data_IF_393330785800
#
_entry.id   IF_393330785800
#
_cell.length_a   1.000
_cell.length_b   1.000
_cell.length_c   1.000
_cell.angle_alpha   90.00
_cell.angle_beta   90.00
_cell.angle_gamma   90.00
#
_symmetry.space_group_name_H-M   'P 1'
#
loop_
_entity.id
_entity.type
_entity.pdbx_description
1 polymer ?
#
# COMPACT_ATOMS: atom_id res chain seq x y z
N UNK A 1 16.05 3.69 22.27
CA UNK A 1 16.44 4.61 21.34
C UNK A 1 16.28 4.03 20.00
N UNK A 2 15.92 5.33 19.19
CA UNK A 2 15.00 4.49 17.65
C UNK A 2 16.30 4.80 17.26
N UNK A 3 17.14 3.80 15.79
CA UNK A 3 18.78 4.36 15.16
C UNK A 3 17.76 5.14 14.33
N UNK A 4 18.31 6.02 14.03
CA UNK A 4 18.45 7.13 12.57
C UNK A 4 18.94 6.34 11.03
N UNK A 5 18.38 6.39 9.79
CA UNK A 5 18.69 6.28 8.73
C UNK A 5 20.32 7.06 8.67
N UNK A 6 20.89 6.16 8.08
CA UNK A 6 22.68 6.56 8.04
C UNK A 6 22.36 7.84 6.68
N UNK A 7 21.50 7.48 6.08
CA UNK A 7 21.28 8.26 4.79
C UNK A 7 19.30 7.97 3.99
N UNK A 8 18.89 9.55 3.80
CA UNK A 8 17.32 8.76 2.71
C UNK A 8 18.19 8.60 1.50
N UNK A 9 17.25 7.40 1.25
CA UNK A 9 18.02 6.90 -0.23
C UNK A 9 16.68 7.76 -1.40
N UNK A 10 18.00 8.48 -2.06
CA UNK A 10 16.76 9.91 -2.40
C UNK A 10 17.11 9.57 -4.38
N UNK A 11 15.85 9.83 -4.79
CA UNK A 11 15.65 9.44 -6.04
C UNK A 11 15.23 11.00 -6.80
N UNK A 12 15.81 11.79 -8.03
CA UNK A 12 14.63 12.19 -8.62
C UNK A 12 13.98 11.74 -9.49
N UNK A 13 12.30 11.91 -9.48
CA UNK A 13 11.76 10.91 -10.06
C UNK A 13 12.00 11.13 -11.57
N UNK A 14 12.16 12.84 -12.00
CA UNK A 14 11.94 13.51 -13.72
C UNK A 14 13.44 12.25 -13.72
N UNK A 15 14.51 12.24 -13.35
CA UNK A 15 16.16 11.45 -13.74
C UNK A 15 15.33 9.92 -13.90
N UNK A 16 14.59 9.59 -12.86
CA UNK A 16 13.95 8.04 -13.25
C UNK A 16 13.38 7.78 -14.40
N UNK A 17 12.10 9.19 -14.91
CA UNK A 17 11.49 8.98 -15.54
C UNK A 17 12.08 9.05 -16.91
N UNK A 18 13.03 10.22 -16.90
CA UNK A 18 13.77 10.31 -18.52
C UNK A 18 15.26 9.33 -18.68
N UNK A 19 14.95 8.34 -17.89
CA UNK A 19 15.93 7.30 -17.91
C UNK A 19 17.36 7.74 -17.84
N UNK A 20 17.56 8.75 -16.95
CA UNK A 20 18.90 8.88 -16.79
C UNK A 20 19.57 8.00 -16.02
N UNK A 21 18.30 7.61 -15.28
CA UNK A 21 18.64 6.16 -14.06
C UNK A 21 18.58 4.74 -14.71
N UNK A 22 19.60 4.42 -15.21
CA UNK A 22 19.12 2.64 -15.68
C UNK A 22 18.21 2.39 -15.03
N UNK A 23 17.52 1.54 -15.32
CA UNK A 23 16.19 0.19 -14.43
C UNK A 23 17.56 -0.24 -13.51
N UNK A 24 18.14 -0.86 -13.87
CA UNK A 24 19.00 -1.81 -13.33
C UNK A 24 19.69 -1.35 -11.82
N UNK A 25 20.28 -0.28 -12.17
CA UNK A 25 20.54 0.43 -11.26
C UNK A 25 19.23 1.42 -9.91
N UNK A 26 18.41 1.28 -10.26
CA UNK A 26 16.94 1.46 -9.53
C UNK A 26 16.92 0.15 -8.81
N UNK A 27 16.77 -1.08 -9.67
CA UNK A 27 16.26 -2.06 -8.70
C UNK A 27 17.47 -2.52 -7.87
N UNK A 28 18.70 -2.36 -8.43
CA UNK A 28 19.70 -2.11 -7.37
C UNK A 28 19.86 -1.77 -5.89
N UNK A 29 19.64 -0.48 -6.20
CA UNK A 29 19.20 0.46 -5.19
C UNK A 29 18.01 0.36 -4.29
N UNK A 30 16.66 -0.19 -4.83
CA UNK A 30 15.17 -0.76 -3.80
C UNK A 30 16.49 -2.38 -3.14
N UNK A 31 17.10 -3.00 -3.85
CA UNK A 31 16.93 -4.30 -3.18
C UNK A 31 18.17 -4.04 -1.97
N UNK A 32 19.18 -3.24 -2.02
CA UNK A 32 20.03 -2.49 -0.81
C UNK A 32 19.41 -1.45 -0.45
N UNK A 33 18.88 -0.42 0.06
CA UNK A 33 18.56 0.54 0.80
C UNK A 33 16.97 -0.07 1.24
N UNK A 34 16.14 -1.03 0.75
CA UNK A 34 14.75 -1.66 0.60
C UNK A 34 13.65 -0.70 0.75
N UNK A 35 14.22 0.61 0.19
CA UNK A 35 12.95 1.81 0.01
C UNK A 35 13.46 2.66 -0.26
N UNK A 36 12.84 3.75 -1.52
CA UNK A 36 13.48 4.74 -1.95
C UNK A 36 12.67 6.06 -2.20
N UNK A 37 13.16 7.38 -1.56
CA UNK A 37 12.24 8.55 -1.40
C UNK A 37 12.16 9.22 -2.74
N UNK A 38 10.88 8.95 -3.88
CA UNK A 38 10.85 9.75 -4.60
C UNK A 38 11.02 11.52 -4.61
N UNK A 39 11.36 12.25 -5.04
CA UNK A 39 11.30 13.61 -5.14
C UNK A 39 10.96 14.08 -6.65
N UNK A 40 10.96 15.98 -6.72
CA UNK A 40 11.06 16.49 -8.16
C UNK A 40 9.78 16.24 -8.99
N UNK A 41 8.42 15.31 -8.33
CA UNK A 41 7.44 14.85 -8.47
C UNK A 41 6.55 16.03 -9.79
N UNK A 42 6.71 17.30 -9.31
CA UNK A 42 6.32 18.17 -10.21
C UNK A 42 6.56 18.77 -11.19
N UNK A 43 8.12 17.90 -11.30
CA UNK A 43 8.82 18.47 -12.82
C UNK A 43 8.90 17.08 -13.53
N UNK A 44 8.11 16.17 -13.33
CA UNK A 44 8.04 14.71 -14.10
C UNK A 44 6.69 15.19 -15.19
N UNK A 45 6.80 14.76 -15.84
CA UNK A 45 5.61 14.75 -17.43
C UNK A 45 3.90 14.27 -16.54
N UNK A 46 4.20 13.89 -15.55
CA UNK A 46 3.10 12.98 -14.54
C UNK A 46 2.36 14.34 -13.90
N UNK A 47 3.52 15.03 -13.34
CA UNK A 47 3.01 16.48 -12.42
C UNK A 47 2.52 16.23 -11.10
N UNK A 48 2.62 15.55 -10.12
CA UNK A 48 2.21 15.64 -8.63
C UNK A 48 2.68 16.85 -8.46
N UNK A 49 1.70 17.91 -8.35
CA UNK A 49 2.43 18.78 -7.36
C UNK A 49 2.40 19.15 -6.27
N UNK A 50 2.74 19.91 -5.61
CA UNK A 50 2.88 20.53 -4.04
C UNK A 50 1.42 20.68 -3.71
N UNK A 51 0.62 21.67 -4.65
CA UNK A 51 -0.99 22.12 -4.72
C UNK A 51 -1.84 21.02 -3.94
N UNK A 52 -1.35 19.29 -4.88
CA UNK A 52 -2.63 18.69 -5.46
C UNK A 52 -2.06 17.93 -3.87
N UNK A 53 -0.76 17.62 -3.57
CA UNK A 53 -0.29 17.16 -2.24
C UNK A 53 -0.91 17.83 -1.37
N UNK A 54 -1.32 18.96 -0.76
CA UNK A 54 -2.04 20.30 -0.02
C UNK A 54 -3.80 20.23 -0.17
N UNK A 55 -3.80 19.56 -1.44
CA UNK A 55 -5.45 19.62 -1.55
C UNK A 55 -6.15 18.74 -1.10
N UNK A 56 -5.15 17.31 -1.11
CA UNK A 56 -5.28 15.64 -0.66
C UNK A 56 -5.64 16.08 0.95
N UNK A 57 -4.54 16.74 1.32
CA UNK A 57 -4.54 16.61 2.84
C UNK A 57 -5.99 17.25 3.52
N UNK A 58 -5.86 18.36 3.06
CA UNK A 58 -6.86 19.19 3.49
C UNK A 58 -8.75 18.57 3.14
N UNK A 59 -8.33 17.92 1.81
CA UNK A 59 -9.71 17.30 1.85
C UNK A 59 -9.88 15.79 2.52
N UNK A 60 -8.82 15.17 2.87
CA UNK A 60 -8.82 13.88 4.12
C UNK A 60 -9.60 14.41 5.40
N UNK A 61 -8.74 15.70 5.82
CA UNK A 61 -8.64 16.21 6.76
C UNK A 61 -10.15 17.04 7.02
N UNK A 62 -10.86 17.36 6.33
CA UNK A 62 -12.27 17.47 6.17
C UNK A 62 -13.48 16.32 6.42
N UNK A 63 -13.00 15.38 5.56
CA UNK A 63 -13.69 14.07 6.33
C UNK A 63 -13.49 14.08 7.74
N UNK A 64 -12.37 13.46 7.88
CA UNK A 64 -12.30 13.13 9.57
C UNK A 64 -12.63 13.46 10.57
N UNK A 65 -12.69 14.84 10.32
CA UNK A 65 -13.71 15.87 10.95
C UNK A 65 -14.88 15.63 11.45
N UNK A 66 -15.48 14.77 10.55
CA UNK A 66 -17.14 14.67 10.57
C UNK A 66 -17.33 14.05 11.63
N UNK A 67 -18.71 14.23 11.93
CA UNK A 67 -19.12 13.42 13.20
C UNK A 67 -19.02 11.83 12.82
N UNK A 68 -18.63 10.81 13.96
CA UNK A 68 -18.78 9.51 13.63
C UNK A 68 -20.13 9.08 12.65
N UNK A 69 -21.21 9.57 13.11
CA UNK A 69 -22.52 8.68 12.13
C UNK A 69 -22.54 9.26 10.79
N UNK A 70 -21.73 10.60 9.99
CA UNK A 70 -21.72 10.56 9.24
C UNK A 70 -20.46 9.91 8.23
N UNK A 71 -19.51 10.05 9.05
CA UNK A 71 -18.60 8.61 8.53
C UNK A 71 -18.84 7.25 8.04
N UNK A 72 -19.97 6.64 9.02
CA UNK A 72 -20.02 5.50 9.18
C UNK A 72 -21.32 5.30 8.00
N UNK A 73 -21.84 6.62 7.32
CA UNK A 73 -22.35 6.29 5.99
C UNK A 73 -21.69 5.29 4.91
N UNK A 74 -20.05 6.01 4.96
CA UNK A 74 -19.71 5.23 3.90
C UNK A 74 -19.25 4.20 4.56
N UNK A 75 -19.33 3.37 5.73
CA UNK A 75 -18.34 2.07 5.97
C UNK A 75 -17.90 0.99 5.09
N UNK A 76 -17.08 0.31 5.05
CA UNK A 76 -16.39 0.11 4.31
C UNK A 76 -16.99 -1.33 4.30
N UNK A 77 -17.81 -1.66 5.14
CA UNK A 77 -18.61 -3.03 4.92
C UNK A 77 -19.87 -3.26 4.67
N UNK A 78 -20.35 -1.90 4.34
CA UNK A 78 -21.31 -1.78 3.51
C UNK A 78 -21.24 -1.68 1.69
N UNK A 79 -20.15 -1.99 1.38
CA UNK A 79 -19.52 -2.15 0.33
C UNK A 79 -19.30 -3.05 -0.57
N UNK A 80 -19.39 -3.72 -1.53
CA UNK A 80 -19.22 -5.12 -1.94
C UNK A 80 -18.00 -5.32 -2.80
N UNK A 81 -16.78 -4.40 -2.48
CA UNK A 81 -15.84 -4.44 -3.19
C UNK A 81 -14.47 -3.83 -2.41
N UNK A 82 -14.59 -3.55 -1.08
CA UNK A 82 -13.91 -3.37 0.24
C UNK A 82 -13.46 -1.62 -0.12
N UNK A 83 -14.65 -1.30 -0.39
CA UNK A 83 -13.78 0.69 -0.28
C UNK A 83 -14.66 1.55 0.41
N UNK A 84 -14.49 2.26 0.71
CA UNK A 84 -15.09 3.41 2.02
C UNK A 84 -14.58 3.32 3.26
N UNK A 85 -14.74 4.43 4.44
CA UNK A 85 -14.93 4.20 5.04
C UNK A 85 -14.52 2.96 6.71
N UNK A 86 -12.85 3.29 6.91
CA UNK A 86 -12.25 2.01 8.05
C UNK A 86 -12.71 2.61 9.38
N UNK A 87 -12.99 2.07 10.09
CA UNK A 87 -13.52 3.02 11.71
C UNK A 87 -12.26 1.44 12.62
N UNK A 88 -11.58 2.79 13.61
CA UNK A 88 -10.84 2.07 14.24
C UNK A 88 -10.93 0.62 15.00
N UNK A 89 -12.22 0.42 14.76
CA UNK A 89 -12.85 -1.05 15.32
C UNK A 89 -12.51 -2.10 14.36
N UNK A 90 -12.17 -1.74 12.80
CA UNK A 90 -11.21 -2.47 11.90
C UNK A 90 -10.22 -3.34 11.98
N UNK A 91 -9.62 -4.08 13.01
CA UNK A 91 -8.67 -4.22 13.60
C UNK A 91 -8.19 -5.60 13.09
N UNK A 92 -6.85 -6.02 12.47
CA UNK A 92 -6.27 -7.25 12.38
C UNK A 92 -5.65 -7.73 13.17
N UNK A 93 -4.86 -8.41 13.11
CA UNK A 93 -4.24 -9.68 14.40
C UNK A 93 -2.73 -9.30 13.97
N UNK A 94 -2.40 -8.20 14.77
CA UNK A 94 -1.03 -7.55 14.73
C UNK A 94 -0.48 -7.87 16.67
N UNK A 95 0.37 -8.84 16.49
CA UNK A 95 1.44 -9.35 18.01
C UNK A 95 1.73 -7.89 18.49
N UNK A 96 2.36 -7.11 18.02
CA UNK A 96 2.96 -5.97 18.65
C UNK A 96 1.97 -4.72 18.58
N UNK A 97 0.77 -4.68 17.88
CA UNK A 97 -0.42 -3.53 18.09
C UNK A 97 -1.01 -3.15 19.34
N UNK A 98 -0.08 -2.20 20.27
CA UNK A 98 -0.42 -2.34 21.32
C UNK A 98 -2.07 -1.17 21.29
N UNK A 99 -2.08 -0.60 20.31
CA UNK A 99 -3.81 -0.25 19.93
C UNK A 99 -3.89 0.12 18.67
N UNK A 100 -4.98 -0.12 17.86
CA UNK A 100 -5.57 0.80 16.69
C UNK A 100 -5.88 2.27 17.28
N UNK A 101 -4.87 2.78 17.00
CA UNK A 101 -5.24 4.75 16.65
C UNK A 101 -5.58 5.29 15.42
N UNK A 102 -5.67 4.74 14.36
CA UNK A 102 -5.78 5.26 13.34
C UNK A 102 -7.47 4.52 12.75
N UNK A 103 -7.99 5.20 12.29
CA UNK A 103 -9.24 4.85 11.15
C UNK A 103 -8.54 5.61 9.53
N UNK A 104 -9.02 5.18 8.32
CA UNK A 104 -8.93 5.29 7.46
C UNK A 104 -10.50 5.32 6.20
N UNK A 105 -9.94 5.59 5.41
CA UNK A 105 -10.64 5.76 3.66
C UNK A 105 -10.49 5.18 2.89
N UNK A 106 -10.69 3.80 2.25
CA UNK A 106 -9.79 3.25 1.32
C UNK A 106 -10.85 3.79 -0.32
N UNK A 107 -9.95 3.62 -1.00
CA UNK A 107 -10.53 3.54 -2.94
C UNK A 107 -9.91 3.01 -3.73
N UNK A 108 -9.78 2.81 -5.22
CA UNK A 108 -9.27 2.10 -5.76
C UNK A 108 -9.27 2.69 -7.27
N UNK A 109 -9.46 1.89 -8.28
CA UNK A 109 -9.09 2.04 -9.76
C UNK A 109 -11.19 2.27 -9.91
N UNK A 110 -11.73 3.64 -10.12
CA UNK A 110 -13.18 3.57 -10.01
C UNK A 110 -13.48 2.82 -11.61
N UNK A 111 -14.51 2.26 -11.76
CA UNK A 111 -15.17 1.20 -12.33
C UNK A 111 -16.89 1.92 -12.20
N UNK A 112 -16.82 3.17 -13.16
CA UNK A 112 -18.24 3.79 -13.03
C UNK A 112 -18.91 2.56 -14.00
N UNK A 113 -20.32 2.41 -13.09
CA UNK A 113 -21.32 1.68 -14.20
C UNK A 113 -21.43 0.33 -13.55
N UNK A 114 -20.31 -0.60 -12.75
CA UNK A 114 -19.76 -1.30 -12.61
C UNK A 114 -20.79 -2.36 -12.15
N UNK A 115 -20.97 -3.62 -12.67
CA UNK A 115 -22.17 -4.57 -12.26
C UNK A 115 -21.51 -5.85 -11.28
N UNK A 116 -21.41 -5.99 -10.13
CA UNK A 116 -21.07 -6.76 -9.23
C UNK A 116 -21.06 -8.35 -9.71
N UNK A 117 -20.13 -8.70 -9.60
CA UNK A 117 -20.08 -10.12 -10.23
C UNK A 117 -20.56 -10.99 -8.69
N UNK A 118 -20.71 -12.34 -8.79
CA UNK A 118 -21.26 -13.15 -7.90
C UNK A 118 -20.13 -13.50 -6.71
N UNK A 119 -19.06 -12.98 -7.24
CA UNK A 119 -17.64 -13.81 -6.48
C UNK A 119 -16.92 -12.21 -6.32
N UNK A 120 -16.46 -12.26 -4.85
CA UNK A 120 -15.79 -11.33 -4.14
C UNK A 120 -14.39 -10.80 -5.18
N UNK A 121 -14.21 -10.25 -5.73
CA UNK A 121 -13.16 -10.06 -6.69
C UNK A 121 -12.54 -8.53 -6.65
N UNK A 122 -12.72 -7.58 -5.24
CA UNK A 122 -12.36 -6.25 -4.84
C UNK A 122 -12.98 -5.01 -6.39
N UNK A 123 -13.85 -5.77 -7.33
CA UNK A 123 -13.68 -4.59 -8.35
C UNK A 123 -14.92 -4.01 -7.89
N UNK A 124 -15.01 -2.19 -8.74
CA UNK A 124 -16.22 -1.75 -8.51
C UNK A 124 -16.08 -0.26 -8.19
N UNK A 125 -17.29 0.30 -7.77
CA UNK A 125 -17.33 1.68 -7.77
C UNK A 125 -16.95 2.01 -6.36
N UNK A 126 -16.38 3.34 -6.26
CA UNK A 126 -15.83 4.08 -4.69
C UNK A 126 -16.99 4.50 -4.46
N UNK A 127 -17.15 4.74 -2.41
CA UNK A 127 -17.84 5.47 -2.31
C UNK A 127 -17.43 6.64 -1.96
N UNK A 128 -18.30 7.53 -2.19
CA UNK A 128 -18.06 9.07 -2.62
C UNK A 128 -18.42 10.01 -1.10
N UNK A 129 -18.03 10.84 -0.70
CA UNK A 129 -18.35 11.50 0.37
C UNK A 129 -19.39 12.63 -0.28
N UNK A 130 -20.69 13.17 0.13
CA UNK A 130 -21.58 13.91 -0.19
C UNK A 130 -21.47 14.95 0.40
N UNK A 131 -20.80 15.43 1.81
CA UNK A 131 -20.68 16.04 2.46
C UNK A 131 -19.48 17.25 2.23
N UNK A 132 -18.64 16.79 0.94
CA UNK A 132 -17.70 17.49 1.09
C UNK A 132 -17.06 17.24 -0.85
N UNK A 133 -18.00 18.55 -0.98
CA UNK A 133 -18.29 18.83 -3.23
C UNK A 133 -16.94 17.82 -4.06
N UNK A 134 -15.41 18.68 -3.05
CA UNK A 134 -14.58 17.99 -4.15
C UNK A 134 -13.65 17.41 -3.96
N UNK A 135 -14.39 15.83 -3.16
CA UNK A 135 -13.79 15.30 -2.74
C UNK A 135 -13.48 13.82 -3.42
N UNK A 136 -14.36 13.41 -4.45
CA UNK A 136 -14.03 12.68 -5.12
C UNK A 136 -13.26 13.13 -6.20
N UNK A 137 -13.27 14.54 -6.62
CA UNK A 137 -12.31 15.21 -7.66
C UNK A 137 -11.06 14.85 -7.33
N UNK A 138 -10.99 15.91 -6.39
CA UNK A 138 -9.26 15.77 -5.87
C UNK A 138 -8.29 13.94 -5.58
N UNK A 139 -9.24 13.13 -4.76
CA UNK A 139 -8.94 12.02 -4.80
C UNK A 139 -8.72 11.36 -6.25
N UNK A 140 -9.35 11.27 -6.89
CA UNK A 140 -9.15 10.88 -8.33
C UNK A 140 -8.53 11.61 -9.02
N UNK A 141 -8.06 12.96 -9.17
CA UNK A 141 -7.13 13.66 -9.52
C UNK A 141 -5.90 12.98 -9.04
N UNK A 142 -5.15 12.36 -8.04
CA UNK A 142 -4.35 11.76 -7.08
C UNK A 142 -4.05 10.69 -7.51
N UNK A 143 -4.64 9.97 -7.49
CA UNK A 143 -5.09 8.60 -8.06
C UNK A 143 -4.60 8.34 -9.00
N UNK A 144 -4.86 9.09 -9.97
CA UNK A 144 -4.44 8.94 -11.33
C UNK A 144 -3.37 9.13 -11.94
N UNK A 145 -2.74 9.64 -11.03
CA UNK A 145 -1.17 10.11 -11.22
C UNK A 145 -0.30 9.71 -10.70
N UNK A 146 -0.64 8.88 -9.07
CA UNK A 146 -0.33 7.71 -8.79
C UNK A 146 -0.27 6.47 -9.76
N UNK A 147 -1.36 6.29 -9.98
CA UNK A 147 -1.41 5.01 -10.78
C UNK A 147 -0.25 4.99 -12.37
N UNK A 148 -0.79 6.79 -13.04
CA UNK A 148 0.17 6.83 -13.74
C UNK A 148 1.91 6.72 -13.52
N UNK A 149 2.14 7.33 -12.17
CA UNK A 149 3.25 6.51 -12.15
C UNK A 149 3.54 4.84 -11.50
N UNK A 150 2.89 4.64 -10.80
CA UNK A 150 2.67 3.22 -10.97
C UNK A 150 3.32 2.14 -11.70
N UNK A 151 2.25 2.78 -13.33
CA UNK A 151 2.55 2.05 -14.79
C UNK A 151 4.00 2.23 -14.92
N UNK A 152 4.80 3.57 -14.91
CA UNK A 152 5.85 3.75 -15.64
C UNK A 152 7.12 2.92 -14.76
N UNK A 153 7.05 2.44 -13.12
CA UNK A 153 7.45 2.18 -12.04
C UNK A 153 7.54 0.56 -12.50
N UNK A 154 6.59 0.23 -12.65
CA UNK A 154 6.39 -1.32 -13.43
C UNK A 154 6.99 -2.00 -14.53
N UNK A 155 6.90 -0.93 -15.42
CA UNK A 155 8.15 -1.41 -16.86
C UNK A 155 9.57 -0.94 -16.46
N UNK A 156 9.84 -0.26 -15.32
CA UNK A 156 10.92 -0.03 -14.91
C UNK A 156 12.09 -1.02 -14.13
N UNK A 157 10.97 -1.47 -13.13
CA UNK A 157 11.09 -2.96 -12.49
C UNK A 157 11.60 -3.96 -13.31
N UNK A 158 10.44 -4.20 -14.09
CA UNK A 158 10.37 -5.26 -15.21
C UNK A 158 12.05 -4.94 -16.43
N UNK A 159 12.24 -4.06 -16.57
CA UNK A 159 13.79 -3.58 -17.44
C UNK A 159 14.70 -4.27 -16.85
N UNK A 160 14.75 -3.47 -15.09
CA UNK A 160 15.83 -3.55 -14.37
C UNK A 160 15.94 -5.01 -13.70
N UNK A 161 14.89 -5.94 -13.39
CA UNK A 161 15.15 -7.13 -13.48
C UNK A 161 15.40 -8.04 -14.30
N UNK A 162 15.44 -7.45 -16.04
CA UNK A 162 16.09 -8.20 -17.05
C UNK A 162 14.45 -9.13 -18.07
N UNK A 163 13.29 -8.63 -17.34
CA UNK A 163 12.27 -9.03 -18.02
C UNK A 163 11.48 -8.10 -18.92
N UNK A 164 11.01 -8.57 -19.57
CA UNK A 164 10.62 -7.53 -20.78
C UNK A 164 9.66 -6.40 -20.27
N UNK A 165 10.07 -4.70 -20.81
CA UNK A 165 9.63 -4.03 -19.85
C UNK A 165 8.03 -3.45 -20.11
N UNK A 166 7.12 -4.25 -21.13
CA UNK A 166 5.86 -4.21 -21.26
C UNK A 166 5.23 -5.72 -20.35
N UNK A 167 6.11 -6.46 -19.57
CA UNK A 167 5.25 -7.60 -18.83
C UNK A 167 4.29 -7.69 -17.95
N UNK A 168 3.93 -6.59 -17.55
CA UNK A 168 2.80 -5.96 -16.68
C UNK A 168 1.66 -5.65 -17.36
N UNK A 169 1.83 -4.89 -18.51
CA UNK A 169 0.49 -4.16 -19.29
C UNK A 169 -0.73 -4.72 -19.15
N UNK A 170 -0.76 -5.96 -19.58
CA UNK A 170 -2.13 -7.10 -19.69
C UNK A 170 -2.70 -7.10 -18.39
N UNK A 171 -1.62 -6.86 -17.17
CA UNK A 171 -2.27 -7.53 -15.77
C UNK A 171 -2.46 -5.87 -14.89
N UNK A 172 -3.03 -4.79 -15.86
CA UNK A 172 -3.37 -3.64 -14.79
C UNK A 172 -4.25 -2.72 -15.77
N UNK A 173 -5.23 -3.90 -16.43
CA UNK A 173 -6.27 -3.27 -16.87
C UNK A 173 -7.39 -2.38 -16.33
N UNK A 174 -8.15 -3.12 -15.14
CA UNK A 174 -8.83 -3.06 -13.88
C UNK A 174 -7.96 -3.76 -12.42
N UNK A 175 -7.25 -3.23 -12.13
CA UNK A 175 -6.42 -3.54 -10.76
C UNK A 175 -7.21 -2.92 -9.56
N UNK A 176 -6.87 -4.15 -8.20
CA UNK A 176 -7.56 -3.52 -7.52
C UNK A 176 -6.29 -2.42 -6.29
N UNK A 177 -5.97 -1.56 -7.26
CA UNK A 177 -4.88 -0.88 -6.90
C UNK A 177 -5.31 0.19 -5.50
N UNK A 178 -4.97 0.16 -4.41
CA UNK A 178 -5.78 0.71 -3.44
C UNK A 178 -4.99 2.14 -3.41
N UNK A 179 -5.67 3.14 -2.93
CA UNK A 179 -5.40 4.37 -2.51
C UNK A 179 -6.00 4.82 -1.23
N UNK A 180 -5.07 4.56 0.05
CA UNK A 180 -5.81 4.50 1.89
C UNK A 180 -5.26 5.65 1.88
N UNK A 181 -6.41 6.80 2.12
CA UNK A 181 -6.31 7.86 3.13
C UNK A 181 -6.15 7.40 4.75
N UNK A 182 -5.14 7.58 5.46
CA UNK A 182 -5.16 7.32 7.09
C UNK A 182 -4.89 8.44 7.99
N UNK A 183 -5.89 8.38 9.09
CA UNK A 183 -5.75 9.64 10.00
C UNK A 183 -5.13 9.14 11.25
N UNK A 184 -4.67 9.03 11.67
CA UNK A 184 -3.89 8.74 13.14
C UNK A 184 -4.26 9.62 14.26
N UNK A 185 -4.90 9.36 15.12
CA UNK A 185 -6.01 9.59 16.42
C UNK A 185 -5.29 10.37 17.75
N UNK A 186 -5.24 11.24 17.86
CA UNK A 186 -4.72 11.33 19.21
C UNK A 186 -5.50 10.88 19.86
N UNK A 187 -5.30 10.38 21.29
CA UNK A 187 -5.80 10.40 22.20
C UNK A 187 -5.66 11.24 23.39
N UNK A 188 -6.52 11.86 24.03
CA UNK A 188 -6.36 13.07 25.23
C UNK A 188 -5.20 12.38 26.67
N UNK A 189 -5.27 10.98 26.92
CA UNK A 189 -4.54 10.20 27.60
C UNK A 189 -2.85 10.07 27.01
N UNK A 190 -3.07 10.45 25.53
CA UNK A 190 -1.26 10.05 25.12
C UNK A 190 -0.66 11.07 25.53
N UNK A 191 -1.27 12.64 25.69
CA UNK A 191 -0.03 13.58 25.78
C UNK A 191 0.37 13.02 27.01
N UNK A 192 0.58 12.34 27.78
CA UNK A 192 0.80 11.57 28.79
C UNK A 192 1.29 10.26 28.60
N UNK A 193 1.55 9.70 27.60
CA UNK A 193 2.04 7.82 27.30
C UNK A 193 3.16 7.92 26.43
N UNK A 194 4.31 6.83 27.02
CA UNK A 194 4.94 6.28 26.01
C UNK A 194 4.92 6.45 24.57
N UNK A 195 5.96 6.48 23.70
CA UNK A 195 5.66 6.18 22.32
C UNK A 195 5.76 4.91 22.40
N UNK A 196 4.24 4.36 21.55
CA UNK A 196 3.87 2.89 21.33
C UNK A 196 3.71 2.81 20.37
N UNK A 197 2.87 1.67 19.66
CA UNK A 197 2.49 1.04 17.87
C UNK A 197 1.18 1.31 17.92
N UNK A 198 1.18 2.40 16.44
CA UNK A 198 0.21 2.49 16.39
C UNK A 198 -0.33 1.45 15.21
N UNK A 199 0.50 1.07 14.38
CA UNK A 199 0.41 -0.22 13.43
C UNK A 199 1.57 -0.97 13.36
N UNK A 200 1.26 -2.21 13.89
CA UNK A 200 2.53 -3.28 13.78
C UNK A 200 3.66 -3.40 13.01
N UNK A 201 4.65 -3.72 12.90
CA UNK A 201 5.09 -4.42 12.06
C UNK A 201 4.58 -5.76 11.41
N UNK A 202 4.84 -5.15 9.83
CA UNK A 202 4.22 -5.37 8.53
C UNK A 202 4.59 -5.50 7.15
N UNK A 203 4.73 -6.20 6.18
CA UNK A 203 4.59 -5.82 4.48
C UNK A 203 3.27 -5.72 3.92
N UNK A 204 3.37 -5.03 3.06
CA UNK A 204 2.26 -4.57 1.81
C UNK A 204 2.08 -5.94 0.73
N UNK A 205 1.26 -5.88 0.32
CA UNK A 205 0.82 -7.44 -0.55
C UNK A 205 0.86 -7.25 -2.13
N UNK A 206 1.07 -5.91 -2.31
CA UNK A 206 1.21 -5.83 -3.70
C UNK A 206 2.59 -5.50 -4.65
N UNK A 207 2.10 -5.03 -5.59
CA UNK A 207 3.82 -5.04 -6.21
C UNK A 207 4.21 -3.75 -5.68
N UNK A 208 3.83 -2.56 -4.94
CA UNK A 208 4.80 -2.36 -4.12
C UNK A 208 3.93 -0.60 -4.01
N UNK A 209 4.13 -0.08 -2.77
CA UNK A 209 3.65 1.12 -2.09
C UNK A 209 4.58 2.21 -2.56
N UNK A 210 3.26 3.32 -3.18
CA UNK A 210 4.31 4.51 -3.17
C UNK A 210 3.34 5.21 -2.12
N UNK A 211 3.68 6.09 -0.79
CA UNK A 211 3.56 6.61 0.17
C UNK A 211 3.76 7.75 0.35
N UNK A 212 2.40 8.80 0.58
CA UNK A 212 2.58 10.32 1.09
C UNK A 212 2.72 10.37 2.56
N UNK A 213 3.98 11.11 3.20
CA UNK A 213 3.83 10.57 4.64
C UNK A 213 3.84 12.67 5.31
N UNK A 214 2.99 12.80 5.86
CA UNK A 214 2.67 14.79 6.27
C UNK A 214 3.41 14.35 7.97
N UNK A 215 3.40 13.78 8.32
CA UNK A 215 3.95 13.67 9.83
C UNK A 215 5.29 12.50 10.48
N UNK A 216 6.28 12.77 11.12
CA UNK A 216 6.91 11.50 11.43
C UNK A 216 6.38 10.34 12.42
N UNK A 217 6.34 9.17 12.18
CA UNK A 217 6.21 8.06 12.22
C UNK A 217 6.33 6.81 12.12
N UNK A 218 6.64 6.70 10.89
CA UNK A 218 6.94 5.63 9.99
C UNK A 218 8.13 5.56 10.46
N UNK A 219 8.65 3.85 10.77
CA UNK A 219 9.90 3.35 10.93
C UNK A 219 9.75 1.99 9.71
N UNK A 220 10.98 1.95 9.38
CA UNK A 220 11.80 0.94 8.10
C UNK A 220 11.87 0.09 8.36
N UNK A 221 12.22 -1.27 8.11
CA UNK A 221 13.86 -2.06 8.64
C UNK A 221 14.56 -2.18 7.50
N UNK A 222 16.05 -1.81 7.99
CA UNK A 222 17.11 -1.45 7.31
C UNK A 222 18.07 -3.27 7.20
N UNK A 223 17.34 -4.07 7.52
CA UNK A 223 17.91 -5.30 7.55
C UNK A 223 18.39 -5.63 8.54
N UNK A 224 18.84 -4.60 9.77
CA UNK A 224 19.03 -4.68 10.85
C UNK A 224 18.51 -4.21 12.01
N UNK A 225 17.10 -3.26 12.03
CA UNK A 225 16.74 -2.50 12.75
C UNK A 225 15.70 -1.55 12.10
N UNK A 226 14.79 -1.09 13.20
CA UNK A 226 13.74 -0.07 12.41
C UNK A 226 14.36 0.85 12.54
N UNK A 227 14.15 1.99 11.92
CA UNK A 227 14.84 2.88 11.60
C UNK A 227 13.66 4.35 11.32
N UNK A 228 13.95 5.41 11.61
CA UNK A 228 12.88 6.34 11.70
C UNK A 228 13.37 6.88 10.11
N UNK A 229 11.91 7.09 9.20
CA UNK A 229 12.15 7.69 8.17
C UNK A 229 11.53 9.01 8.43
N UNK A 230 12.51 10.59 7.97
CA UNK A 230 12.09 11.38 8.12
C UNK A 230 10.98 11.60 6.86
N UNK A 231 10.53 12.98 7.39
CA UNK A 231 9.56 13.59 6.27
C UNK A 231 10.24 14.47 5.20
N UNK A 232 9.75 14.11 4.11
CA UNK A 232 10.01 15.15 2.69
C UNK A 232 8.77 15.12 2.27
N UNK A 233 8.55 16.96 2.61
CA UNK A 233 7.28 17.23 1.76
C UNK A 233 7.66 17.10 -0.02
N UNK A 234 6.37 16.95 -0.42
CA UNK A 234 6.24 17.12 -2.21
C UNK A 234 6.63 15.63 -2.75
N UNK A 235 7.33 14.66 -1.63
CA UNK A 235 7.78 13.60 -2.25
C UNK A 235 6.78 12.29 -1.95
N UNK A 236 6.99 10.98 -2.20
CA UNK A 236 6.84 9.79 -2.26
C UNK A 236 7.96 8.52 -1.85
N UNK A 237 7.29 7.56 -0.72
CA UNK A 237 8.23 6.82 -0.23
C UNK A 237 8.06 5.40 -1.27
N UNK A 238 8.95 5.23 -2.06
CA UNK A 238 8.79 3.55 -2.43
C UNK A 238 9.09 2.47 -2.10
N UNK A 239 7.90 1.53 -1.08
CA UNK A 239 8.04 0.24 -0.53
C UNK A 239 8.00 -0.92 -1.65
N UNK A 240 8.75 -2.27 -1.93
CA UNK A 240 8.36 -2.86 -2.59
C UNK A 240 7.70 -3.59 -1.27
N UNK A 241 7.00 -4.49 -2.46
CA UNK A 241 5.47 -5.34 -1.88
C UNK A 241 5.51 -6.84 -2.31
N UNK A 242 4.73 -7.88 -1.86
CA UNK A 242 5.33 -9.38 -1.55
C UNK A 242 5.03 -9.89 -3.20
N UNK A 243 4.44 -9.27 -3.61
CA UNK A 243 4.09 -9.29 -5.11
C UNK A 243 5.58 -9.36 -6.17
N UNK A 244 6.23 -8.36 -5.60
CA UNK A 244 7.66 -8.02 -6.56
C UNK A 244 8.36 -9.09 -5.64
N UNK A 245 8.34 -9.37 -4.57
CA UNK A 245 9.32 -10.41 -3.45
C UNK A 245 8.87 -12.01 -3.86
N UNK A 246 7.62 -12.31 -4.37
CA UNK A 246 7.60 -13.67 -4.90
C UNK A 246 8.26 -13.39 -6.45
N UNK A 247 7.61 -12.80 -7.27
CA UNK A 247 7.71 -12.71 -8.70
C UNK A 247 9.58 -13.40 -8.95
N UNK A 248 10.10 -12.14 -7.95
CA UNK A 248 11.59 -12.45 -7.50
C UNK A 248 12.33 -13.29 -6.85
N UNK A 249 11.68 -14.34 -6.57
CA UNK A 249 11.86 -14.94 -5.39
C UNK A 249 12.88 -14.76 -4.11
N UNK A 250 12.69 -13.75 -3.83
CA UNK A 250 13.37 -12.71 -2.88
C UNK A 250 14.67 -11.96 -3.08
N UNK A 251 14.94 -12.00 -4.21
CA UNK A 251 15.92 -11.20 -5.22
C UNK A 251 15.46 -9.28 -4.54
N UNK A 252 14.40 -8.80 -4.42
CA UNK A 252 13.52 -8.08 -3.88
C UNK A 252 13.01 -8.17 -3.05
N UNK A 253 13.30 -8.01 -1.30
CA UNK A 253 12.23 -8.21 -0.81
C UNK A 253 11.56 -7.14 0.15
N UNK A 254 10.20 -7.79 0.36
CA UNK A 254 9.50 -6.90 0.51
C UNK A 254 9.70 -6.49 1.85
N UNK A 255 9.59 -4.99 1.87
CA UNK A 255 10.02 -4.13 3.29
C UNK A 255 8.93 -4.26 4.53
N UNK A 256 9.90 -4.77 5.62
CA UNK A 256 8.69 -4.66 6.88
C UNK A 256 8.80 -3.45 7.36
N UNK A 257 7.67 -2.71 7.85
CA UNK A 257 7.05 -1.74 8.06
C UNK A 257 6.30 -1.26 9.10
N UNK A 258 6.87 -0.09 9.86
CA UNK A 258 5.44 -0.18 11.44
C UNK A 258 5.80 1.46 11.50
N UNK A 259 4.34 1.65 12.40
CA UNK A 259 3.84 3.22 12.80
C UNK A 259 3.87 3.41 14.75
N UNK A 260 4.85 4.26 14.67
CA UNK A 260 4.38 4.99 15.84
C UNK A 260 3.67 5.97 15.78
N UNK A 261 2.94 5.62 17.55
CA UNK A 261 2.04 7.21 18.05
C UNK A 261 3.25 7.73 18.31
N UNK A 262 3.17 9.40 18.19
CA UNK A 262 4.01 10.09 19.29
C UNK A 262 3.25 11.31 19.74
N UNK A 263 2.37 11.20 20.11
CA UNK A 263 1.22 12.27 20.34
C UNK A 263 0.75 13.40 19.61
N UNK A 264 1.26 13.09 17.91
CA UNK A 264 0.98 14.31 16.88
C UNK A 264 0.02 13.93 16.25
N UNK A 265 -0.16 14.97 15.76
CA UNK A 265 -1.42 14.48 14.75
C UNK A 265 -0.93 14.25 13.40
N UNK A 266 -1.21 12.85 12.67
CA UNK A 266 -0.72 12.47 11.68
C UNK A 266 -1.67 11.75 10.15
N UNK A 267 -1.73 11.99 9.34
CA UNK A 267 -2.08 11.75 8.02
C UNK A 267 -1.34 11.17 6.99
N UNK A 268 -1.32 9.77 6.32
CA UNK A 268 -0.73 9.20 5.68
C UNK A 268 -1.87 8.62 4.36
N UNK A 269 -1.04 8.72 3.03
CA UNK A 269 -1.60 8.28 2.11
C UNK A 269 -0.91 7.22 1.47
N UNK A 270 -1.07 6.05 1.67
CA UNK A 270 -0.22 5.13 0.64
C UNK A 270 -1.14 4.74 -0.22
N UNK A 271 -0.51 4.78 -1.34
CA UNK A 271 -1.16 4.52 -2.78
C UNK A 271 -0.69 2.68 -3.14
N UNK A 272 -1.35 1.39 -2.85
CA UNK A 272 -0.24 -0.01 -3.25
C UNK A 272 -1.22 0.27 -4.82
N UNK A 273 0.05 0.03 -5.60
CA UNK A 273 0.10 -0.57 -7.04
C UNK A 273 0.10 -2.32 -7.05
N UNK A 274 -0.68 -2.57 -7.50
CA UNK A 274 -1.28 -3.89 -8.04
C UNK A 274 -1.25 -4.21 -9.22
N UNK A 275 -1.61 -5.96 -9.76
CA UNK A 275 -1.87 -6.07 -10.52
C UNK A 275 -3.27 -6.73 -10.73
N UNK A 276 -4.27 -6.72 -12.23
CA UNK A 276 -5.60 -7.36 -12.29
C UNK A 276 -5.92 -8.40 -10.92
N UNK A 277 -7.12 -8.63 -10.45
CA UNK A 277 -7.21 -9.88 -9.45
C UNK A 277 -7.09 -11.28 -9.96
N UNK A 278 -7.18 -11.67 -11.11
CA UNK A 278 -7.23 -12.70 -12.09
C UNK A 278 -6.07 -12.66 -12.17
N UNK A 279 -4.91 -12.11 -12.39
CA UNK A 279 -3.74 -12.33 -12.21
C UNK A 279 -2.95 -13.26 -12.38
N UNK A 280 -2.34 -14.51 -13.16
CA UNK A 280 -1.82 -15.47 -12.19
C UNK A 280 -0.09 -14.95 -12.36
N UNK A 281 0.40 -15.48 -11.46
CA UNK A 281 2.09 -15.71 -11.31
C UNK A 281 2.70 -16.76 -11.30
N UNK A 282 3.98 -16.96 -11.47
CA UNK A 282 5.02 -17.65 -11.32
C UNK A 282 6.19 -17.35 -11.02
N UNK A 283 6.76 -17.44 -9.86
CA UNK A 283 8.51 -17.51 -9.70
C UNK A 283 9.21 -17.15 -11.13
N UNK A 284 9.52 -15.93 -11.16
CA UNK A 284 10.21 -15.80 -12.95
C UNK A 284 11.46 -16.77 -12.95
N UNK A 285 12.03 -17.46 -14.11
CA UNK A 285 13.04 -18.52 -14.21
C UNK A 285 14.13 -18.00 -13.76
N UNK A 286 14.34 -16.88 -14.24
CA UNK A 286 15.67 -16.02 -14.17
C UNK A 286 15.81 -16.18 -12.03
N UNK A 287 14.55 -15.74 -11.58
CA UNK A 287 14.98 -16.39 -10.33
C UNK A 287 14.87 -17.56 -9.67
N UNK A 288 14.87 -18.35 -10.17
CA UNK A 288 14.30 -19.84 -10.11
C UNK A 288 15.77 -20.70 -8.66
N UNK A 289 17.11 -20.20 -9.42
CA UNK A 289 18.17 -20.37 -8.55
C UNK A 289 19.11 -19.68 -7.53
N UNK A 290 18.00 -18.71 -7.10
CA UNK A 290 18.44 -17.42 -5.95
C UNK A 290 19.04 -18.43 -5.09
N UNK A 291 19.95 -17.96 -4.65
CA UNK A 291 21.13 -18.43 -3.26
C UNK A 291 20.28 -19.71 -2.24
N UNK A 292 21.31 -20.28 -1.40
CA UNK A 292 20.69 -21.00 -0.68
C UNK A 292 20.48 -20.95 0.13
N UNK A 293 20.71 -19.46 0.82
CA UNK A 293 20.61 -19.04 2.07
C UNK A 293 19.42 -18.23 2.01
N UNK A 294 18.73 -17.95 0.74
CA UNK A 294 17.32 -17.62 0.87
C UNK A 294 16.11 -18.56 0.37
N UNK A 295 16.58 -20.00 -0.18
CA UNK A 295 16.16 -21.01 -0.36
C UNK A 295 15.63 -21.56 0.90
N UNK A 296 15.88 -21.21 2.07
CA UNK A 296 15.53 -21.52 3.49
C UNK A 296 13.84 -20.56 4.14
N UNK A 297 13.59 -19.33 3.25
CA UNK A 297 12.73 -18.49 3.08
C UNK A 297 11.35 -18.83 2.91
N UNK A 298 11.22 -19.99 2.13
CA UNK A 298 10.42 -19.96 1.19
C UNK A 298 9.71 -21.29 1.16
N UNK A 299 8.69 -21.66 1.04
CA UNK A 299 7.92 -22.97 1.31
C UNK A 299 6.26 -22.21 0.01
N UNK A 300 6.71 -20.96 -0.82
CA UNK A 300 5.51 -20.24 -1.58
C UNK A 300 4.81 -21.40 -2.44
N UNK A 301 3.60 -20.93 -2.98
CA UNK A 301 3.34 -21.43 -4.21
C UNK A 301 3.70 -21.84 -5.58
N UNK A 302 3.59 -22.54 -5.89
CA UNK A 302 4.12 -22.67 -7.40
C UNK A 302 3.74 -21.96 -8.27
N UNK A 303 2.23 -21.16 -7.94
CA UNK A 303 1.48 -20.39 -8.72
C UNK A 303 0.73 -19.30 -7.51
N UNK A 304 0.97 -18.07 -8.21
CA UNK A 304 -0.05 -17.00 -6.88
C UNK A 304 -0.59 -16.55 -7.74
N UNK A 305 -2.28 -16.62 -7.24
CA UNK A 305 -3.05 -15.54 -8.19
C UNK A 305 -3.58 -13.98 -6.94
N UNK A 306 -2.72 -12.84 -7.66
CA UNK A 306 -2.65 -11.56 -7.31
C UNK A 306 -3.96 -11.46 -6.37
N UNK A 307 -4.99 -11.34 -6.72
CA UNK A 307 -6.41 -11.17 -6.37
C UNK A 307 -6.91 -12.46 -5.03
N UNK A 308 -6.14 -13.45 -5.10
CA UNK A 308 -6.46 -14.46 -3.88
C UNK A 308 -5.64 -14.19 -2.90
N UNK A 309 -3.73 -14.23 -3.19
CA UNK A 309 -3.37 -13.79 -2.34
C UNK A 309 -3.77 -12.00 -1.39
N UNK A 310 -4.16 -10.92 -2.24
CA UNK A 310 -4.98 -10.02 -1.36
C UNK A 310 -6.20 -10.12 -0.98
N UNK A 311 -6.98 -11.15 -1.36
CA UNK A 311 -8.14 -11.28 -0.29
C UNK A 311 -7.75 -12.23 1.01
N UNK A 312 -6.57 -12.57 0.84
CA UNK A 312 -6.34 -13.54 2.11
C UNK A 312 -5.94 -12.81 3.01
N UNK A 313 -4.98 -11.74 3.00
CA UNK A 313 -5.03 -10.33 3.75
C UNK A 313 -5.85 -9.62 3.96
N UNK A 314 -6.68 -9.34 3.50
CA UNK A 314 -8.13 -9.05 3.91
C UNK A 314 -8.80 -9.54 4.95
N UNK A 315 -8.98 -10.80 4.73
CA UNK A 315 -9.78 -11.47 5.38
C UNK A 315 -8.94 -12.16 6.65
N UNK A 316 -7.70 -11.63 7.25
CA UNK A 316 -6.87 -11.85 7.73
C UNK A 316 -6.87 -10.39 8.71
N UNK A 317 -6.57 -9.10 8.26
CA UNK A 317 -7.08 -7.93 8.98
C UNK A 317 -8.35 -7.33 9.43
N UNK A 318 -9.28 -7.95 8.45
CA UNK A 318 -10.81 -7.01 8.55
C UNK A 318 -12.28 -7.72 9.19
N UNK A 319 -12.27 -8.02 10.37
CA UNK A 319 -13.46 -8.76 11.00
C UNK A 319 -14.71 -8.27 10.16
N UNK A 320 -15.17 -7.19 9.51
CA UNK A 320 -16.39 -7.62 8.59
C UNK A 320 -16.51 -8.22 7.64
N UNK A 321 -14.92 -8.54 6.84
CA UNK A 321 -14.95 -9.10 5.95
C UNK A 321 -15.29 -10.34 6.73
N UNK A 322 -14.43 -11.20 7.42
CA UNK A 322 -14.61 -12.52 7.86
C UNK A 322 -15.93 -12.90 8.30
N UNK A 323 -16.77 -11.92 9.15
CA UNK A 323 -17.94 -11.88 9.38
C UNK A 323 -19.02 -12.22 7.97
N UNK A 324 -19.12 -11.48 7.19
CA UNK A 324 -19.52 -11.36 5.59
C UNK A 324 -19.47 -12.78 4.98
N UNK A 325 -18.37 -12.82 4.66
CA UNK A 325 -17.36 -14.54 4.43
C UNK A 325 -18.19 -16.38 5.30
N UNK A 326 -18.38 -15.65 6.59
CA UNK A 326 -18.94 -16.97 7.20
C UNK A 326 -20.21 -17.05 7.35
N UNK A 327 -21.18 -15.56 7.33
CA UNK A 327 -22.69 -15.62 7.07
C UNK A 327 -23.09 -15.67 5.61
N UNK A 328 -22.20 -16.08 4.49
CA UNK A 328 -22.39 -16.41 3.33
C UNK A 328 -23.29 -15.34 2.33
N UNK A 329 -22.62 -13.63 2.76
CA UNK A 329 -22.77 -12.70 2.17
C UNK A 329 -21.70 -11.82 1.25
N UNK A 330 -20.54 -12.37 1.68
CA UNK A 330 -19.94 -12.71 0.39
C UNK A 330 -19.14 -13.81 -0.09
N UNK A 331 -19.01 -14.19 -1.49
CA UNK A 331 -18.81 -15.67 -1.93
C UNK A 331 -17.42 -15.14 -2.07
N UNK A 332 -16.69 -16.26 -1.71
CA UNK A 332 -15.33 -16.35 -2.39
C UNK A 332 -14.95 -18.40 -2.40
N UNK A 333 -14.44 -18.51 -3.21
CA UNK A 333 -14.82 -19.65 -4.27
C UNK A 333 -13.18 -20.27 -4.14
N UNK A 334 -12.20 -20.18 -3.34
CA UNK A 334 -11.08 -20.53 -3.04
C UNK A 334 -10.66 -20.93 -1.25
N UNK A 335 -10.08 -21.61 -0.77
CA UNK A 335 -9.77 -21.88 0.51
C UNK A 335 -9.03 -20.56 1.13
N UNK A 336 -9.49 -19.87 1.88
CA UNK A 336 -8.73 -19.28 3.04
C UNK A 336 -7.92 -19.49 3.92
N UNK A 337 -6.99 -18.40 4.21
CA UNK A 337 -6.00 -19.25 5.21
C UNK A 337 -5.78 -18.09 6.25
N UNK A 338 -5.42 -18.18 7.52
CA UNK A 338 -5.77 -17.50 8.59
C UNK A 338 -4.23 -16.89 8.59
N UNK A 339 -3.16 -17.47 8.53
CA UNK A 339 -1.48 -16.96 8.19
C UNK A 339 -1.31 -16.53 6.69
N UNK A 340 -0.40 -15.53 6.81
CA UNK A 340 0.27 -14.78 5.72
C UNK A 340 0.95 -15.65 5.48
N UNK A 341 1.63 -15.66 4.19
CA UNK A 341 2.05 -17.05 3.17
C UNK A 341 3.81 -16.09 3.18
N UNK A 342 3.94 -14.31 3.44
CA UNK A 342 5.33 -13.78 3.93
C UNK A 342 5.39 -13.66 6.15
N UNK A 343 4.49 -14.49 6.51
CA UNK A 343 4.51 -13.70 7.62
C UNK A 343 5.83 -14.10 8.36
N UNK A 344 6.56 -14.83 7.86
CA UNK A 344 7.85 -15.32 8.33
C UNK A 344 9.00 -14.83 7.70
N UNK A 345 9.47 -13.92 6.11
CA UNK A 345 10.30 -13.74 5.23
C UNK A 345 10.70 -12.13 5.80
#
# INVERSE_FOLDING_TARGET
MSKQLKALPLIDARELLDNKIAPRNFVELIKKDKFICLYNLDKTPIEISAELFRNLELCANKFFELPQVQKMRYYIGNSYNHRGYVPVTEKGSYSDEEGRLYEAFDLSYELEGYIPDEEFNLKGVNQWPNEIKEFKKICLEYYSKLFKLGKALLAIFAEGLGIEANYFDRCITSPPAQLRLINYLINSDMKNQKIGMSMGAHTDYECFTLLYQTSPGLQLFDGEAFCDVPVMRNSLILLPGDIIHYLTNGYICSTPHRVLHNGTYRTSFPFFMNLDFETELSIHEKYLEVNDELKRRTLLPKNLVVGKHLVNQLYRDFPYLRKKIANNEIKVNFELRDNSLFENI
#
